data_IF_090936393015
#
_entry.id   IF_090936393015
#
_cell.length_a   1.000
_cell.length_b   1.000
_cell.length_c   1.000
_cell.angle_alpha   90.00
_cell.angle_beta   90.00
_cell.angle_gamma   90.00
#
_symmetry.space_group_name_H-M   'P 1'
#
loop_
_entity.id
_entity.type
_entity.pdbx_description
1 polymer ?
#
# COMPACT_ATOMS: atom_id res chain seq x y z
N UNK A 1 11.94 -51.00 -10.71
CA UNK A 1 11.88 -49.33 -11.07
C UNK A 1 10.74 -48.94 -10.08
N UNK A 2 11.04 -48.02 -9.10
CA UNK A 2 9.93 -47.22 -8.37
C UNK A 2 9.92 -46.14 -8.16
N UNK A 3 9.23 -45.18 -9.00
CA UNK A 3 8.52 -43.66 -9.19
C UNK A 3 8.74 -43.08 -8.08
N UNK A 4 9.49 -42.63 -7.76
CA UNK A 4 10.28 -41.03 -6.84
C UNK A 4 9.01 -39.84 -6.82
N UNK A 5 7.70 -39.85 -5.58
CA UNK A 5 6.88 -39.00 -5.95
C UNK A 5 7.25 -37.60 -5.30
N UNK A 6 7.69 -36.84 -6.59
CA UNK A 6 8.06 -35.64 -6.74
C UNK A 6 7.52 -34.73 -5.89
N UNK A 7 7.70 -33.98 -4.72
CA UNK A 7 7.26 -33.03 -3.64
C UNK A 7 6.60 -31.92 -4.44
N UNK A 8 5.43 -31.56 -3.86
CA UNK A 8 4.76 -29.98 -3.85
C UNK A 8 5.46 -29.19 -4.02
N UNK A 9 6.97 -28.84 -3.72
CA UNK A 9 7.39 -27.66 -2.94
C UNK A 9 7.19 -26.43 -4.55
N UNK A 10 6.80 -26.88 -5.53
CA UNK A 10 7.06 -25.66 -6.49
C UNK A 10 5.80 -24.75 -6.22
N UNK A 11 4.68 -25.25 -5.94
CA UNK A 11 3.66 -24.35 -5.78
C UNK A 11 3.37 -23.18 -4.20
N UNK A 12 3.84 -23.73 -2.99
CA UNK A 12 3.88 -22.75 -2.00
C UNK A 12 4.92 -21.85 -2.14
N UNK A 13 6.31 -22.47 -2.65
CA UNK A 13 7.00 -21.17 -3.18
C UNK A 13 6.82 -19.89 -3.54
N UNK A 14 6.38 -20.72 -5.20
CA UNK A 14 5.49 -19.92 -5.86
C UNK A 14 4.63 -18.88 -5.21
N UNK A 15 3.71 -19.21 -4.65
CA UNK A 15 2.95 -18.52 -3.60
C UNK A 15 3.49 -17.43 -2.86
N UNK A 16 4.83 -17.96 -2.16
CA UNK A 16 5.24 -17.11 -1.17
C UNK A 16 5.97 -15.93 -2.33
N UNK A 17 6.52 -16.30 -3.34
CA UNK A 17 7.51 -15.29 -4.22
C UNK A 17 5.95 -14.10 -4.23
N UNK A 18 4.85 -14.62 -5.19
CA UNK A 18 4.03 -13.62 -5.58
C UNK A 18 3.46 -12.73 -4.39
N UNK A 19 3.47 -13.25 -3.09
CA UNK A 19 3.10 -12.21 -2.11
C UNK A 19 4.37 -11.36 -1.72
N UNK A 20 5.69 -12.10 -1.91
CA UNK A 20 6.84 -11.13 -1.55
C UNK A 20 7.02 -9.67 -2.43
N UNK A 21 6.43 -10.25 -3.84
CA UNK A 21 6.23 -9.47 -5.41
C UNK A 21 5.21 -8.33 -4.66
N UNK A 22 3.58 -8.93 -4.20
CA UNK A 22 2.83 -7.90 -3.89
C UNK A 22 3.16 -7.11 -3.02
N UNK A 23 3.93 -7.22 -2.04
CA UNK A 23 4.12 -6.48 -0.66
C UNK A 23 5.21 -5.20 -0.79
N UNK A 24 6.32 -5.65 -1.98
CA UNK A 24 7.19 -4.95 -2.60
C UNK A 24 6.33 -4.08 -3.73
N UNK A 25 5.34 -4.79 -4.24
CA UNK A 25 4.11 -3.42 -4.69
C UNK A 25 3.62 -2.66 -4.38
N UNK A 26 2.86 -2.92 -2.73
CA UNK A 26 2.45 -2.39 -1.58
C UNK A 26 3.17 -1.00 -0.90
N UNK A 27 4.72 -1.32 -0.83
CA UNK A 27 5.94 -0.75 -0.04
C UNK A 27 5.79 0.56 -1.19
N UNK A 28 5.98 0.28 -2.23
CA UNK A 28 6.11 1.42 -3.56
C UNK A 28 5.17 2.33 -3.37
N UNK A 29 4.02 1.47 -3.26
CA UNK A 29 2.84 2.81 -3.22
C UNK A 29 2.83 3.90 -1.86
N UNK A 30 3.10 3.05 -0.90
CA UNK A 30 2.96 3.86 0.42
C UNK A 30 3.98 4.69 -0.46
N UNK A 31 5.42 4.13 -0.81
CA UNK A 31 6.24 5.41 -1.08
C UNK A 31 5.94 6.78 -1.58
N UNK A 32 4.97 6.77 -2.56
CA UNK A 32 3.96 7.44 -3.19
C UNK A 32 3.48 8.08 -2.24
N UNK A 33 2.85 7.66 -1.24
CA UNK A 33 2.21 8.39 -0.13
C UNK A 33 2.93 9.48 0.37
N UNK A 34 4.04 8.40 1.26
CA UNK A 34 4.97 9.23 1.87
C UNK A 34 5.42 10.87 1.03
N UNK A 35 5.30 10.58 -0.40
CA UNK A 35 6.22 11.61 -1.06
C UNK A 35 4.94 12.71 -1.20
N UNK A 36 3.79 12.41 -1.22
CA UNK A 36 3.00 13.52 -1.31
C UNK A 36 2.76 14.32 0.12
N UNK A 37 2.69 13.69 0.56
CA UNK A 37 2.88 14.07 2.26
C UNK A 37 3.91 14.64 2.75
N UNK A 38 5.03 14.61 1.67
CA UNK A 38 6.31 15.42 1.54
C UNK A 38 6.56 16.72 1.20
N UNK A 39 5.34 16.57 -0.38
CA UNK A 39 5.23 17.41 -0.82
C UNK A 39 3.81 18.34 -0.12
N UNK A 40 3.13 17.96 0.61
CA UNK A 40 2.06 18.74 1.23
C UNK A 40 3.11 19.36 2.23
N UNK A 41 3.70 18.94 3.01
CA UNK A 41 4.40 19.48 3.60
C UNK A 41 5.27 20.75 3.29
N UNK A 42 6.17 20.60 1.95
CA UNK A 42 6.36 21.97 1.19
C UNK A 42 5.86 22.48 0.96
N UNK A 43 4.35 22.62 0.82
CA UNK A 43 3.32 23.98 0.43
C UNK A 43 3.01 24.27 2.03
N UNK A 44 3.22 24.20 2.99
CA UNK A 44 2.72 24.10 4.05
C UNK A 44 3.91 25.12 5.06
N UNK A 45 5.07 23.90 4.55
CA UNK A 45 6.74 24.87 5.12
C UNK A 45 6.90 26.08 5.01
N UNK A 46 6.98 27.28 5.47
CA UNK A 46 6.91 28.63 5.54
C UNK A 46 8.35 29.55 5.06
N UNK A 47 8.54 28.84 4.65
CA UNK A 47 10.07 29.58 3.84
C UNK A 47 10.03 29.50 2.34
N UNK A 48 9.94 30.91 1.45
CA UNK A 48 10.94 32.14 1.03
C UNK A 48 11.48 31.09 -0.01
N UNK A 49 10.95 32.12 -1.35
CA UNK A 49 12.24 32.78 -2.24
C UNK A 49 11.35 32.90 -3.26
N UNK A 50 11.00 34.48 -3.75
CA UNK A 50 11.05 34.90 -5.43
C UNK A 50 9.68 34.22 -6.41
N UNK A 51 8.72 33.82 -6.01
CA UNK A 51 7.84 34.03 -6.82
C UNK A 51 6.66 34.62 -5.90
N UNK A 52 5.59 35.77 -6.55
CA UNK A 52 5.37 36.39 -5.91
C UNK A 52 3.93 36.30 -5.93
N UNK A 53 3.56 35.29 -5.83
CA UNK A 53 2.20 34.97 -5.57
C UNK A 53 2.29 33.55 -4.32
N UNK A 54 2.28 34.57 -2.93
CA UNK A 54 1.98 33.72 -1.94
C UNK A 54 0.99 32.72 -1.80
N UNK A 55 1.04 31.32 -1.68
CA UNK A 55 0.17 30.55 -1.89
C UNK A 55 -0.40 29.86 -0.46
N UNK A 56 -1.30 31.01 0.53
CA UNK A 56 -1.91 30.74 1.55
C UNK A 56 -3.02 29.82 1.34
N UNK A 57 -3.14 27.91 1.68
CA UNK A 57 -4.67 28.27 1.55
C UNK A 57 -5.14 28.28 2.58
N UNK A 58 -6.29 28.02 2.58
CA UNK A 58 -7.48 28.62 3.70
C UNK A 58 -7.57 26.76 4.64
N UNK A 59 -8.17 27.26 5.63
CA UNK A 59 -8.64 26.28 6.35
C UNK A 59 -9.76 25.05 5.68
N UNK A 60 -10.38 26.03 4.95
CA UNK A 60 -11.11 24.49 4.00
C UNK A 60 -10.71 23.76 3.39
N UNK A 61 -9.72 24.59 2.63
CA UNK A 61 -8.85 23.72 1.06
C UNK A 61 -8.03 22.94 1.78
N UNK A 62 -7.29 23.48 2.89
CA UNK A 62 -6.56 22.13 3.78
C UNK A 62 -7.37 21.00 4.32
N UNK A 63 -8.74 21.37 4.62
CA UNK A 63 -9.48 20.62 5.40
C UNK A 63 -10.09 19.79 4.10
N UNK A 64 -10.79 20.08 3.06
CA UNK A 64 -10.66 19.05 1.74
C UNK A 64 -10.03 18.47 1.07
N UNK A 65 -8.15 18.68 1.08
CA UNK A 65 -7.28 18.13 0.95
C UNK A 65 -6.82 16.85 1.82
N UNK A 66 -6.86 17.19 3.19
CA UNK A 66 -6.94 16.06 4.32
C UNK A 66 -7.91 15.07 4.44
N UNK A 67 -9.30 15.49 3.85
CA UNK A 67 -10.70 14.55 3.60
C UNK A 67 -10.40 13.82 2.38
N UNK A 68 -9.73 14.14 1.44
CA UNK A 68 -9.22 13.38 0.15
C UNK A 68 -8.58 12.37 0.83
N UNK A 69 -7.51 12.80 1.10
CA UNK A 69 -6.42 11.78 2.00
C UNK A 69 -6.90 10.61 2.35
N UNK A 70 -7.71 11.24 3.71
CA UNK A 70 -7.93 10.15 4.53
C UNK A 70 -8.88 9.04 3.81
N UNK A 71 -9.92 9.48 3.24
CA UNK A 71 -11.20 8.55 2.30
C UNK A 71 -10.29 7.71 1.81
N UNK A 72 -9.03 8.58 0.67
CA UNK A 72 -8.58 6.97 0.18
C UNK A 72 -7.53 6.28 0.75
N UNK A 73 -6.56 6.74 2.08
CA UNK A 73 -6.18 5.88 3.16
C UNK A 73 -6.85 4.59 3.61
N UNK A 74 -8.38 4.73 3.76
CA UNK A 74 -9.40 4.09 4.40
C UNK A 74 -9.62 3.05 3.28
N UNK A 75 -9.73 3.43 2.10
CA UNK A 75 -10.15 2.28 1.02
C UNK A 75 -9.26 1.49 1.09
N UNK A 76 -7.84 2.21 1.06
CA UNK A 76 -6.36 1.13 0.99
C UNK A 76 -6.06 0.17 2.33
N UNK A 77 -6.74 0.44 3.16
CA UNK A 77 -7.03 -0.41 4.42
C UNK A 77 -7.50 -1.45 4.68
N UNK A 78 -8.74 -1.18 3.96
CA UNK A 78 -10.16 -2.10 3.72
C UNK A 78 -9.63 -2.79 2.34
N UNK A 79 -8.81 -2.91 1.78
CA UNK A 79 -8.50 -3.80 0.63
C UNK A 79 -7.36 -4.28 1.08
N UNK A 80 -6.62 -3.75 1.70
CA UNK A 80 -5.40 -5.06 2.34
C UNK A 80 -6.05 -6.01 3.50
N UNK A 81 -7.05 -5.07 3.84
CA UNK A 81 -7.89 -6.19 4.97
C UNK A 81 -8.22 -7.02 4.73
N UNK A 82 -9.03 -7.25 3.12
CA UNK A 82 -9.60 -8.28 2.46
C UNK A 82 -8.90 -8.73 1.71
N UNK A 83 -7.32 -8.66 1.33
CA UNK A 83 -6.38 -9.49 0.80
C UNK A 83 -5.73 -10.15 1.85
N UNK A 84 -5.27 -9.92 3.50
CA UNK A 84 -5.16 -10.87 4.02
C UNK A 84 -5.89 -11.92 5.00
N UNK A 85 -7.89 -11.49 4.97
CA UNK A 85 -8.61 -12.19 4.91
C UNK A 85 -8.40 -13.21 3.94
N UNK A 86 -8.36 -12.93 2.61
CA UNK A 86 -8.36 -13.95 1.82
C UNK A 86 -7.15 -15.03 1.78
N UNK A 87 -6.17 -14.65 2.06
CA UNK A 87 -5.01 -15.37 1.96
C UNK A 87 -4.81 -15.67 3.33
N UNK A 88 -5.62 -15.62 4.18
CA UNK A 88 -5.75 -16.78 4.95
C UNK A 88 -6.87 -17.79 5.28
N UNK A 89 -8.13 -17.47 4.21
CA UNK A 89 -8.59 -18.48 4.19
C UNK A 89 -8.01 -19.36 2.84
N UNK A 90 -7.26 -18.85 2.18
CA UNK A 90 -6.45 -20.02 1.19
C UNK A 90 -5.49 -20.42 2.18
N UNK A 91 -4.78 -20.43 2.63
CA UNK A 91 -4.13 -20.86 3.99
C UNK A 91 -4.56 -22.02 4.54
N UNK A 92 -5.74 -21.82 5.07
CA UNK A 92 -6.39 -22.27 6.19
C UNK A 92 -7.05 -23.84 5.27
N UNK A 93 -7.85 -23.41 4.39
CA UNK A 93 -8.11 -24.49 3.73
C UNK A 93 -7.10 -25.42 2.55
N UNK A 94 -6.08 -24.67 2.59
CA UNK A 94 -4.65 -25.62 1.84
C UNK A 94 -4.24 -26.51 2.98
N UNK A 95 -4.24 -26.34 4.77
CA UNK A 95 -3.56 -27.16 5.53
C UNK A 95 -4.24 -28.25 5.49
N UNK A 96 -5.49 -28.39 5.41
CA UNK A 96 -6.87 -29.35 6.24
C UNK A 96 -6.57 -30.67 5.23
N UNK A 97 -6.03 -31.05 4.53
CA UNK A 97 -5.62 -31.97 3.66
C UNK A 97 -4.48 -32.90 3.69
#
# INVERSE_FOLDING_TARGET
MAHVPSFPESSESASAESLALQACDDVESLRAVQRAYACIEKLIDPQRVQDTEEVCPNRSELSALVQVVNEELHRRIETADAAVRALRVAVGEGGAK
#
